data_IF_001951953231
#
_entry.id   IF_001951953231
#
_cell.length_a   1.000
_cell.length_b   1.000
_cell.length_c   1.000
_cell.angle_alpha   90.00
_cell.angle_beta   90.00
_cell.angle_gamma   90.00
#
_symmetry.space_group_name_H-M   'P 1'
#
loop_
_entity.id
_entity.type
_entity.pdbx_description
1 polymer ?
#
# COMPACT_ATOMS: atom_id res chain seq x y z
N UNK A 1 25.52 5.84 11.78
CA UNK A 1 25.08 6.56 10.19
C UNK A 1 24.60 5.95 9.49
N UNK A 2 24.66 4.61 9.18
CA UNK A 2 24.11 3.98 8.28
C UNK A 2 22.60 3.61 8.79
N UNK A 3 22.40 3.18 9.79
CA UNK A 3 21.15 3.19 10.20
C UNK A 3 20.23 4.34 10.94
N UNK A 4 21.08 5.16 10.87
CA UNK A 4 20.03 6.45 10.70
C UNK A 4 19.67 7.12 9.43
N UNK A 5 20.43 6.46 8.31
CA UNK A 5 19.82 6.06 7.10
C UNK A 5 18.69 5.35 6.49
N UNK A 6 19.01 4.75 7.41
CA UNK A 6 17.91 3.78 7.24
C UNK A 6 16.40 4.03 7.83
N UNK A 7 16.85 4.82 9.11
CA UNK A 7 15.64 4.97 9.39
C UNK A 7 14.86 6.33 9.01
N UNK A 8 15.85 7.52 7.91
CA UNK A 8 15.36 8.48 8.11
C UNK A 8 14.68 7.76 6.51
N UNK A 9 14.98 7.66 5.90
CA UNK A 9 14.54 6.69 4.24
C UNK A 9 13.07 6.19 4.95
N UNK A 10 12.17 6.49 4.65
CA UNK A 10 10.92 6.37 4.66
C UNK A 10 10.43 5.88 2.91
N UNK A 11 10.20 5.52 2.50
CA UNK A 11 9.77 5.10 1.13
C UNK A 11 8.13 6.08 0.90
N UNK A 12 7.71 5.59 1.77
CA UNK A 12 6.05 6.14 2.00
C UNK A 12 6.19 7.82 1.79
N UNK A 13 6.88 8.23 2.39
CA UNK A 13 7.66 10.11 2.20
C UNK A 13 7.85 10.34 0.89
N UNK A 14 8.18 9.95 0.36
CA UNK A 14 8.63 9.95 -1.28
C UNK A 14 6.95 9.61 -2.19
N UNK A 15 6.48 8.98 -1.70
CA UNK A 15 5.06 8.76 -2.84
C UNK A 15 4.50 9.72 -2.77
N UNK A 16 4.45 10.45 -3.38
CA UNK A 16 4.02 12.12 -3.52
C UNK A 16 2.60 12.40 -4.30
N UNK A 17 2.49 11.26 -5.02
CA UNK A 17 1.45 11.50 -6.32
C UNK A 17 0.94 10.40 -6.14
N UNK A 18 -0.32 9.93 -7.33
CA UNK A 18 -0.91 9.03 -7.62
C UNK A 18 -0.13 8.28 -8.39
N UNK A 19 0.62 9.18 -8.93
CA UNK A 19 1.54 8.61 -10.32
C UNK A 19 2.57 7.77 -9.31
N UNK A 20 3.09 8.38 -8.37
CA UNK A 20 4.24 7.75 -7.73
C UNK A 20 3.94 6.76 -7.24
N UNK A 21 2.72 6.35 -6.53
CA UNK A 21 2.24 4.95 -6.02
C UNK A 21 1.38 4.07 -6.99
N UNK A 22 1.62 4.41 -8.20
CA UNK A 22 1.62 4.05 -9.35
C UNK A 22 2.29 2.87 -9.67
N UNK A 23 3.43 3.32 -9.83
CA UNK A 23 5.18 3.04 -10.22
C UNK A 23 5.20 2.08 -9.26
N UNK A 24 5.24 2.73 -8.31
CA UNK A 24 6.05 1.89 -6.64
C UNK A 24 5.09 0.22 -6.59
N UNK A 25 3.90 0.31 -7.28
CA UNK A 25 3.24 -0.83 -6.87
C UNK A 25 3.29 -1.74 -8.23
N UNK A 26 3.42 -1.39 -9.33
CA UNK A 26 4.04 -1.94 -10.35
C UNK A 26 4.95 -2.58 -10.43
N UNK A 27 6.32 -2.18 -9.45
CA UNK A 27 7.26 -2.46 -9.39
C UNK A 27 6.85 -3.72 -7.98
N UNK A 28 6.43 -3.65 -7.10
CA UNK A 28 6.19 -4.33 -5.98
C UNK A 28 5.74 -5.12 -6.42
N UNK A 29 4.26 -5.43 -7.40
CA UNK A 29 3.77 -6.47 -8.56
C UNK A 29 4.45 -7.72 -8.83
N UNK A 30 6.02 -7.03 -8.92
CA UNK A 30 6.89 -8.05 -9.71
C UNK A 30 7.52 -9.14 -8.38
N UNK A 31 7.44 -8.58 -7.19
CA UNK A 31 7.89 -9.95 -6.25
C UNK A 31 6.66 -10.58 -5.45
N UNK A 32 6.87 -11.22 -4.54
CA UNK A 32 6.34 -11.87 -3.86
C UNK A 32 4.79 -11.39 -3.48
N UNK A 33 3.59 -12.16 -2.96
CA UNK A 33 2.27 -11.79 -2.51
C UNK A 33 2.66 -10.74 -1.27
N UNK A 34 3.46 -11.47 -0.27
CA UNK A 34 3.83 -10.73 1.06
C UNK A 34 4.64 -9.43 0.85
N UNK A 35 5.11 -9.68 -0.16
CA UNK A 35 5.76 -7.95 -0.73
C UNK A 35 4.87 -6.92 -1.11
N UNK A 36 3.91 -7.56 -2.30
CA UNK A 36 3.09 -6.64 -2.46
C UNK A 36 2.05 -6.19 -1.22
N UNK A 37 1.56 -6.80 -0.91
CA UNK A 37 0.71 -6.54 0.56
C UNK A 37 1.47 -5.58 1.57
N UNK A 38 2.94 -5.71 1.71
CA UNK A 38 3.42 -4.62 2.38
C UNK A 38 3.43 -2.98 1.55
N UNK A 39 3.71 -3.46 0.17
CA UNK A 39 4.28 -2.50 -0.56
C UNK A 39 2.64 -1.27 -0.58
N UNK A 40 1.72 -2.20 -0.41
CA UNK A 40 0.23 -1.33 -0.57
C UNK A 40 0.07 -0.80 1.08
N UNK A 41 0.78 -1.50 2.31
CA UNK A 41 0.45 -0.82 3.29
C UNK A 41 1.47 0.51 3.53
N UNK A 42 2.65 0.20 2.70
CA UNK A 42 3.46 1.53 2.34
C UNK A 42 2.51 2.72 1.52
N UNK A 43 1.99 2.49 0.20
CA UNK A 43 1.21 3.04 -0.42
C UNK A 43 0.29 4.09 0.65
N UNK A 44 -0.68 3.18 1.32
CA UNK A 44 -1.70 3.50 2.13
C UNK A 44 -1.00 4.98 3.50
N UNK A 45 -0.15 4.32 3.53
CA UNK A 45 0.24 5.18 4.79
C UNK A 45 0.88 6.86 3.77
N UNK A 46 1.07 6.50 3.10
CA UNK A 46 1.95 7.59 1.67
C UNK A 46 0.93 8.78 2.03
N UNK A 47 -0.47 8.08 1.47
CA UNK A 47 -1.66 8.63 0.74
C UNK A 47 -2.91 8.53 1.80
N UNK A 48 -2.81 8.43 3.25
CA UNK A 48 -3.10 9.02 4.70
C UNK A 48 -4.60 7.35 4.74
N UNK A 49 -3.82 6.44 5.81
CA UNK A 49 -4.97 5.83 6.19
C UNK A 49 -6.02 5.91 6.59
N UNK A 50 -6.62 7.10 6.83
CA UNK A 50 -7.86 7.26 6.85
C UNK A 50 -8.38 7.47 5.51
N UNK A 51 -8.17 8.19 4.69
CA UNK A 51 -8.68 8.46 3.20
C UNK A 51 -8.64 7.31 2.37
N UNK A 52 -7.90 6.27 2.99
CA UNK A 52 -8.20 5.20 1.96
C UNK A 52 -8.82 4.31 2.81
N UNK A 53 -9.20 4.33 3.70
CA UNK A 53 -10.19 3.30 4.45
C UNK A 53 -11.17 3.86 4.01
N UNK A 54 -11.47 5.11 4.18
CA UNK A 54 -12.52 5.87 3.99
C UNK A 54 -13.58 5.24 2.41
N UNK A 55 -12.18 6.00 1.23
CA UNK A 55 -12.19 5.69 0.10
C UNK A 55 -12.56 4.13 -0.50
N UNK A 56 -12.16 3.14 0.42
CA UNK A 56 -11.98 1.44 0.07
C UNK A 56 -13.24 0.91 1.38
N UNK A 57 -14.32 2.05 1.90
CA UNK A 57 -15.18 1.21 1.97
C UNK A 57 -15.30 0.59 3.40
N UNK A 58 -13.87 0.66 4.21
CA UNK A 58 -13.65 -0.35 5.41
C UNK A 58 -13.23 0.77 6.17
N UNK A 59 -13.24 0.31 7.61
CA UNK A 59 -13.10 0.92 9.17
C UNK A 59 -11.13 0.74 8.99
N UNK A 60 -10.66 1.81 9.74
CA UNK A 60 -9.10 2.00 9.52
C UNK A 60 -8.46 1.10 9.91
N UNK A 61 -9.47 0.38 11.53
CA UNK A 61 -8.49 -0.67 11.88
C UNK A 61 -8.43 -2.00 10.89
N UNK A 62 -9.51 -2.57 10.44
CA UNK A 62 -9.93 -3.07 9.73
C UNK A 62 -8.68 -3.50 8.24
N UNK A 63 -8.33 -1.85 7.41
CA UNK A 63 -7.26 -1.42 6.45
C UNK A 63 -5.95 -1.83 7.40
N UNK A 64 -5.43 -1.87 8.73
CA UNK A 64 -4.80 -1.89 9.44
C UNK A 64 -4.18 -3.32 9.52
N UNK A 65 -5.41 -4.22 9.89
CA UNK A 65 -5.02 -5.80 9.53
C UNK A 65 -5.24 -6.46 8.57
N UNK A 66 -5.65 -5.68 8.00
CA UNK A 66 -5.67 -6.49 6.46
C UNK A 66 -3.96 -6.26 6.00
N UNK A 67 -3.34 -5.31 5.88
CA UNK A 67 -2.58 -4.99 5.53
C UNK A 67 -0.79 -5.21 6.04
N UNK A 68 -1.05 -5.72 7.88
CA UNK A 68 -0.10 -6.05 8.50
C UNK A 68 0.83 -7.07 8.01
N UNK A 69 2.12 -7.07 8.50
CA UNK A 69 3.25 -8.30 8.28
C UNK A 69 2.43 -9.41 8.75
N UNK A 70 2.54 -10.40 7.72
CA UNK A 70 1.94 -12.09 7.56
C UNK A 70 -0.01 -11.55 7.73
N UNK A 71 -0.47 -10.44 7.13
CA UNK A 71 -1.67 -10.26 6.88
C UNK A 71 -2.09 -11.56 5.79
N UNK A 72 -3.61 -11.91 5.70
CA UNK A 72 -3.79 -12.59 4.25
C UNK A 72 -5.16 -11.90 4.19
N UNK A 73 -5.13 -10.62 3.63
CA UNK A 73 -6.42 -10.08 3.12
C UNK A 73 -7.29 -10.42 2.07
N UNK A 74 -8.16 -10.44 1.70
CA UNK A 74 -9.29 -11.58 0.86
C UNK A 74 -8.69 -10.58 -0.39
N UNK A 75 -9.19 -11.04 -1.36
CA UNK A 75 -8.72 -10.16 -3.10
C UNK A 75 -9.45 -9.37 -2.76
N UNK A 76 -11.24 -9.68 -2.65
CA UNK A 76 -12.01 -8.08 -2.57
C UNK A 76 -11.57 -7.00 -1.76
N UNK A 77 -10.93 -7.10 -0.48
CA UNK A 77 -10.37 -6.00 -0.10
C UNK A 77 -9.24 -5.76 -0.56
N UNK A 78 -8.22 -6.41 -1.25
CA UNK A 78 -7.09 -5.96 -1.61
C UNK A 78 -7.34 -5.21 -2.49
N UNK A 79 -8.30 -5.73 -3.76
CA UNK A 79 -9.20 -4.56 -4.70
C UNK A 79 -9.67 -3.36 -4.31
N UNK A 80 -10.36 -3.88 -3.85
CA UNK A 80 -10.86 -2.30 -3.02
C UNK A 80 -10.11 -1.22 -2.42
N UNK A 81 -8.86 -1.53 -1.88
CA UNK A 81 -7.53 -1.10 -1.71
C UNK A 81 -6.75 -0.30 -2.40
N UNK A 82 -6.44 -1.11 -3.34
CA UNK A 82 -6.11 -0.93 -5.22
C UNK A 82 -6.68 0.47 -5.58
N UNK A 83 -7.93 0.25 -5.55
CA UNK A 83 -8.85 1.25 -6.22
C UNK A 83 -8.76 2.77 -5.35
N UNK A 84 -9.06 2.51 -4.34
CA UNK A 84 -8.68 3.68 -3.48
C UNK A 84 -7.50 4.51 -3.42
N UNK A 85 -6.26 3.63 -3.85
CA UNK A 85 -5.27 4.27 -4.00
C UNK A 85 -4.94 4.93 -5.29
N UNK A 86 -6.12 4.88 -6.29
CA UNK A 86 -5.97 5.39 -7.86
C UNK A 86 -5.46 4.33 -8.49
N UNK A 87 -5.75 3.30 -8.56
CA UNK A 87 -4.99 2.76 -9.47
C UNK A 87 -6.14 1.44 -10.18
N UNK A 88 -5.25 0.59 -10.75
CA UNK A 88 -6.49 -0.45 -11.35
C UNK A 88 -5.80 -2.12 -11.16
N UNK A 89 -6.83 -2.55 -10.65
CA UNK A 89 -6.14 -4.16 -10.92
C UNK A 89 -5.88 -4.98 -12.06
N UNK A 90 -5.21 -5.14 -12.81
CA UNK A 90 -4.83 -5.87 -14.71
C UNK A 90 -4.18 -7.21 -14.11
N UNK A 91 -4.41 -7.95 -15.31
CA UNK A 91 -3.96 -9.20 -15.14
C UNK A 91 -3.18 -9.40 -16.63
N UNK A 92 -2.11 -8.76 -16.54
CA UNK A 92 -1.17 -9.24 -17.72
C UNK A 92 -0.83 -10.46 -18.85
#
# INVERSE_FOLDING_TARGET
MMALKTKLFDVAEHLETEEDIKIFLQDAAKGTPEEFIHALNTAARAMGMTEVAKKAGVTRASLYKSLADGGKPQFATVSKIIKALGCKLAVA
#
